data_IF_398316756334
#
_entry.id   IF_398316756334
#
_cell.length_a   1.000
_cell.length_b   1.000
_cell.length_c   1.000
_cell.angle_alpha   90.00
_cell.angle_beta   90.00
_cell.angle_gamma   90.00
#
_symmetry.space_group_name_H-M   'P 1'
#
loop_
_entity.id
_entity.type
_entity.pdbx_description
1 polymer ?
#
# COMPACT_ATOMS: atom_id res chain seq x y z
N UNK A 1 -0.13 26.20 -40.47
CA UNK A 1 -1.02 25.40 -40.92
C UNK A 1 -0.91 24.20 -40.56
N UNK A 2 -2.29 23.29 -40.35
CA UNK A 2 -2.28 22.06 -39.77
C UNK A 2 -1.64 20.92 -40.46
N UNK A 3 -1.03 19.35 -39.69
CA UNK A 3 -1.06 18.94 -40.44
C UNK A 3 -1.55 17.51 -39.20
N UNK A 4 -3.01 16.88 -39.18
CA UNK A 4 -3.74 15.75 -38.49
C UNK A 4 -2.81 14.81 -38.99
N UNK A 5 -2.76 13.74 -38.12
CA UNK A 5 -2.73 12.40 -38.65
C UNK A 5 -3.17 11.72 -37.64
N UNK A 6 -4.56 11.03 -37.39
CA UNK A 6 -5.14 9.82 -37.22
C UNK A 6 -4.86 8.78 -36.37
N UNK A 7 -5.44 9.10 -35.15
CA UNK A 7 -6.14 7.95 -34.61
C UNK A 7 -5.76 6.17 -35.46
N UNK A 8 -5.24 5.19 -34.79
CA UNK A 8 -5.65 4.03 -34.50
C UNK A 8 -4.81 3.04 -34.35
N UNK A 9 -4.86 2.29 -32.89
CA UNK A 9 -4.35 0.67 -33.16
C UNK A 9 -5.48 0.54 -31.87
N UNK A 10 -6.48 0.02 -32.49
CA UNK A 10 -7.11 -1.20 -31.75
C UNK A 10 -6.42 -2.59 -32.21
N UNK A 11 -5.79 -3.39 -31.33
CA UNK A 11 -5.57 -5.18 -31.38
C UNK A 11 -5.92 -5.55 -30.21
N UNK A 12 -7.39 -6.01 -30.60
CA UNK A 12 -8.12 -7.03 -29.34
C UNK A 12 -7.10 -8.15 -29.65
N UNK A 13 -6.64 -8.99 -28.43
CA UNK A 13 -6.41 -10.32 -28.73
C UNK A 13 -7.08 -11.07 -27.53
N UNK A 14 -7.97 -11.66 -28.28
CA UNK A 14 -8.80 -12.82 -27.71
C UNK A 14 -8.43 -13.64 -28.33
N UNK A 15 -7.62 -15.02 -27.39
CA UNK A 15 -7.64 -16.38 -27.17
C UNK A 15 -8.39 -16.87 -26.00
N UNK A 16 -8.94 -17.31 -26.82
CA UNK A 16 -10.15 -18.59 -25.86
C UNK A 16 -9.75 -19.64 -26.20
N UNK A 17 -9.58 -20.71 -25.57
CA UNK A 17 -9.16 -21.73 -25.51
C UNK A 17 -8.34 -23.03 -25.69
N UNK A 18 -8.10 -24.02 -24.66
CA UNK A 18 -8.45 -25.29 -24.27
C UNK A 18 -8.49 -25.82 -23.04
N UNK A 19 -9.08 -26.12 -22.17
CA UNK A 19 -9.30 -26.81 -20.80
C UNK A 19 -9.08 -28.30 -20.87
N UNK A 20 -7.94 -28.63 -20.27
CA UNK A 20 -7.95 -30.58 -20.46
C UNK A 20 -9.01 -30.77 -19.15
N UNK A 21 -9.98 -31.16 -19.43
CA UNK A 21 -10.44 -32.34 -18.61
C UNK A 21 -9.79 -33.35 -18.25
N UNK A 22 -9.44 -33.83 -16.83
CA UNK A 22 -9.52 -35.17 -16.19
C UNK A 22 -8.13 -35.59 -16.08
N UNK A 23 -7.77 -35.84 -14.32
CA UNK A 23 -6.96 -36.67 -13.80
C UNK A 23 -5.70 -37.11 -14.18
N UNK A 24 -5.15 -36.44 -13.49
CA UNK A 24 -3.88 -37.24 -12.47
C UNK A 24 -3.52 -35.67 -11.14
N UNK A 25 -4.71 -36.42 -10.20
CA UNK A 25 -3.49 -36.18 -8.46
C UNK A 25 -2.06 -36.52 -8.74
N UNK A 26 -1.29 -35.26 -8.89
CA UNK A 26 -0.13 -35.52 -8.75
C UNK A 26 0.33 -34.01 -7.84
N UNK A 27 0.30 -33.60 -6.96
CA UNK A 27 0.64 -31.82 -6.80
C UNK A 27 1.17 -31.50 -7.52
N UNK A 28 1.00 -30.97 -8.52
CA UNK A 28 1.67 -30.31 -8.84
C UNK A 28 2.41 -28.96 -8.08
N UNK A 29 4.18 -29.38 -8.05
CA UNK A 29 4.98 -27.85 -7.56
C UNK A 29 4.29 -26.20 -7.63
N UNK A 30 2.95 -26.13 -7.63
CA UNK A 30 2.53 -25.18 -7.96
C UNK A 30 3.27 -24.23 -7.45
N UNK A 31 3.98 -23.71 -7.72
CA UNK A 31 4.56 -22.19 -7.56
C UNK A 31 4.83 -21.70 -6.20
N UNK A 32 5.61 -22.30 -5.61
CA UNK A 32 6.35 -21.93 -4.27
C UNK A 32 6.83 -20.08 -4.44
N UNK A 33 7.05 -19.93 -5.89
CA UNK A 33 7.72 -18.16 -6.05
C UNK A 33 7.07 -17.43 -6.27
N UNK A 34 5.77 -17.38 -6.73
CA UNK A 34 4.68 -16.63 -6.86
C UNK A 34 4.11 -16.36 -5.19
N UNK A 35 4.17 -17.08 -4.23
CA UNK A 35 3.78 -16.68 -2.61
C UNK A 35 4.85 -15.76 -1.92
N UNK A 36 5.57 -15.45 -3.04
CA UNK A 36 6.97 -15.16 -2.02
C UNK A 36 6.70 -13.28 -2.38
N UNK A 37 6.20 -12.76 -3.03
CA UNK A 37 5.89 -11.55 -3.19
C UNK A 37 5.02 -11.26 -2.42
N UNK A 38 4.20 -12.14 -1.61
CA UNK A 38 2.81 -11.25 -0.40
C UNK A 38 3.32 -11.42 0.61
N UNK A 39 4.33 -12.09 0.87
CA UNK A 39 5.12 -11.84 2.12
C UNK A 39 5.69 -10.82 2.19
N UNK A 40 5.08 -9.50 1.70
CA UNK A 40 5.26 -8.09 2.81
C UNK A 40 5.31 -8.38 3.95
N UNK A 41 6.14 -8.75 4.92
CA UNK A 41 6.23 -8.83 6.58
C UNK A 41 4.61 -8.01 7.26
N UNK A 42 3.96 -9.29 7.55
CA UNK A 42 2.82 -8.41 7.94
C UNK A 42 3.22 -7.40 9.80
N UNK A 43 4.33 -6.91 10.08
CA UNK A 43 4.66 -6.12 11.06
C UNK A 43 3.61 -5.58 11.60
N UNK A 44 2.65 -5.61 12.59
CA UNK A 44 1.67 -5.14 12.74
C UNK A 44 2.46 -4.29 14.43
N UNK A 45 2.52 -2.97 13.96
CA UNK A 45 2.60 -1.86 14.97
C UNK A 45 1.45 -1.48 15.79
N UNK A 46 1.75 -1.79 17.04
CA UNK A 46 0.60 -1.71 18.15
C UNK A 46 0.79 0.33 18.57
N UNK A 47 -0.72 0.73 18.19
CA UNK A 47 -0.93 1.93 18.80
C UNK A 47 -1.63 2.35 20.51
N UNK A 48 -0.57 2.48 21.00
CA UNK A 48 -0.65 2.65 22.72
C UNK A 48 -1.88 3.60 22.96
N UNK A 49 -1.83 4.69 21.90
CA UNK A 49 -2.61 5.97 22.51
C UNK A 49 -4.51 5.50 22.12
N UNK A 50 -4.40 4.72 21.00
CA UNK A 50 -5.72 4.70 20.38
C UNK A 50 -6.21 3.38 20.85
N UNK A 51 -5.55 2.22 21.09
CA UNK A 51 -5.42 0.86 21.80
C UNK A 51 -5.29 -0.29 20.55
N UNK A 52 -4.88 0.51 19.30
CA UNK A 52 -5.13 -0.57 17.99
C UNK A 52 -3.75 -1.15 17.58
N UNK A 53 -4.06 -1.48 16.53
CA UNK A 53 -3.17 -2.60 15.90
C UNK A 53 -3.26 -1.86 14.04
N UNK A 54 -1.96 -1.43 13.50
CA UNK A 54 -1.78 -1.05 12.15
C UNK A 54 -0.80 -1.96 11.47
N UNK A 55 -1.24 -1.90 10.50
CA UNK A 55 -0.61 -3.15 9.48
C UNK A 55 0.52 -1.78 8.42
N UNK A 56 2.37 -2.28 9.04
CA UNK A 56 3.08 -1.61 8.78
C UNK A 56 3.49 -2.46 7.59
N UNK A 57 2.53 -1.30 6.77
CA UNK A 57 2.66 -1.89 4.89
C UNK A 57 3.59 -0.76 4.43
N UNK A 58 3.78 -0.89 3.01
CA UNK A 58 4.47 0.26 2.30
C UNK A 58 4.35 1.72 2.06
N UNK A 59 2.74 1.59 2.91
CA UNK A 59 1.89 3.04 2.77
C UNK A 59 2.67 3.48 4.38
N UNK A 60 2.39 2.92 5.37
CA UNK A 60 2.85 3.28 6.66
C UNK A 60 4.26 3.79 6.64
N UNK A 61 5.10 2.77 5.96
CA UNK A 61 6.76 2.82 6.37
C UNK A 61 6.93 4.66 5.53
N UNK A 62 6.43 5.06 4.41
CA UNK A 62 6.14 6.46 3.95
C UNK A 62 6.27 7.23 4.64
N UNK A 63 4.60 7.27 5.38
CA UNK A 63 4.31 8.10 6.49
C UNK A 63 5.06 8.59 7.75
N UNK A 64 5.69 7.06 7.78
CA UNK A 64 6.64 7.03 8.93
C UNK A 64 7.70 7.97 8.79
N UNK A 65 9.28 7.77 7.46
CA UNK A 65 9.64 8.44 6.76
C UNK A 65 9.49 10.00 7.18
N UNK A 66 8.02 10.46 6.33
CA UNK A 66 7.63 11.55 6.14
C UNK A 66 7.90 12.34 7.36
N UNK A 67 7.43 11.80 8.59
CA UNK A 67 7.14 12.00 10.14
C UNK A 67 8.71 12.85 10.70
N UNK A 68 9.18 11.54 10.08
CA UNK A 68 11.17 12.02 10.67
C UNK A 68 11.51 12.59 9.83
N UNK A 69 11.42 13.23 8.33
CA UNK A 69 11.68 14.37 7.73
C UNK A 69 11.07 15.58 8.34
N UNK A 70 9.62 15.66 8.57
CA UNK A 70 9.11 17.17 9.40
C UNK A 70 9.67 17.54 10.54
N UNK A 71 10.27 16.26 11.12
CA UNK A 71 11.29 16.92 12.34
C UNK A 71 12.56 16.98 12.47
N UNK A 72 13.11 16.91 11.07
CA UNK A 72 14.57 16.43 10.81
C UNK A 72 15.64 15.24 11.85
N UNK A 73 14.42 14.41 12.03
CA UNK A 73 15.54 12.85 12.18
C UNK A 73 15.87 11.93 11.64
N UNK A 74 16.94 11.69 11.59
CA UNK A 74 17.67 10.14 11.08
C UNK A 74 16.44 8.96 11.02
N UNK A 75 17.10 8.69 10.33
CA UNK A 75 16.08 7.13 9.85
C UNK A 75 16.43 6.21 11.02
N UNK A 76 15.11 6.17 11.93
CA UNK A 76 15.76 4.81 13.20
C UNK A 76 14.28 4.05 12.64
N UNK A 77 14.51 2.52 12.74
CA UNK A 77 13.51 1.59 12.48
C UNK A 77 12.46 2.01 13.64
N UNK A 78 11.05 1.82 13.30
CA UNK A 78 10.43 1.72 14.42
C UNK A 78 9.99 1.03 15.40
N UNK A 79 11.27 -0.16 15.59
CA UNK A 79 10.82 -0.94 16.76
C UNK A 79 12.40 -0.43 17.70
N UNK A 80 12.99 0.51 17.03
CA UNK A 80 14.29 0.74 17.55
C UNK A 80 13.52 2.48 18.41
N UNK A 81 13.05 3.16 17.85
CA UNK A 81 12.10 4.28 18.66
C UNK A 81 11.98 4.17 20.10
N UNK A 82 12.16 5.45 20.63
CA UNK A 82 11.74 5.34 21.75
C UNK A 82 10.49 5.68 22.38
N UNK A 83 9.76 4.68 23.19
CA UNK A 83 8.46 4.73 23.69
C UNK A 83 7.24 6.40 23.33
N UNK A 84 8.13 6.96 23.93
CA UNK A 84 7.84 8.43 23.46
C UNK A 84 7.44 8.60 22.05
N UNK A 85 8.64 8.47 21.36
CA UNK A 85 8.44 8.97 19.74
C UNK A 85 7.24 8.26 19.15
N UNK A 86 7.19 6.95 19.64
CA UNK A 86 6.48 5.77 18.84
C UNK A 86 5.07 6.30 18.84
N UNK A 87 4.72 7.11 20.43
CA UNK A 87 3.39 7.89 20.60
C UNK A 87 3.22 9.02 20.10
N UNK A 88 4.24 9.77 19.60
CA UNK A 88 4.41 11.07 18.80
C UNK A 88 4.10 10.84 17.64
N UNK A 89 4.20 9.75 17.29
CA UNK A 89 4.26 9.27 15.69
C UNK A 89 2.92 8.84 15.80
N UNK A 90 2.03 8.27 16.35
CA UNK A 90 0.51 7.78 15.95
C UNK A 90 -0.16 9.03 16.50
N UNK A 91 0.02 9.74 17.35
CA UNK A 91 -1.05 11.30 17.47
C UNK A 91 -0.83 12.25 15.96
N UNK A 92 0.65 12.30 15.32
CA UNK A 92 0.50 12.51 14.09
C UNK A 92 -0.18 11.95 13.10
N UNK A 93 -0.08 11.16 13.07
CA UNK A 93 -0.74 10.09 12.27
C UNK A 93 -2.47 10.01 12.14
N UNK A 94 -2.88 9.73 13.13
CA UNK A 94 -4.01 10.56 13.37
C UNK A 94 -4.34 11.48 12.88
N UNK A 95 -3.82 12.95 13.12
CA UNK A 95 -3.77 14.00 12.55
C UNK A 95 -3.98 13.95 10.97
N UNK A 96 -2.93 13.02 10.38
CA UNK A 96 -3.07 13.20 9.13
C UNK A 96 -4.48 12.53 8.88
N UNK A 97 -4.89 11.29 9.10
CA UNK A 97 -5.69 10.73 8.40
C UNK A 97 -7.28 11.75 8.59
N UNK A 98 -7.10 12.53 9.89
CA UNK A 98 -7.96 13.53 9.96
C UNK A 98 -8.29 14.55 8.87
N UNK A 99 -6.91 15.12 7.85
CA UNK A 99 -6.74 16.48 7.65
C UNK A 99 -7.30 15.51 6.01
N UNK A 100 -6.61 14.46 5.33
CA UNK A 100 -7.01 13.43 4.20
C UNK A 100 -8.37 13.20 3.93
N UNK A 101 -9.31 12.85 5.20
CA UNK A 101 -10.56 12.62 5.21
C UNK A 101 -11.29 14.03 5.06
N UNK A 102 -11.13 15.24 5.43
CA UNK A 102 -11.88 16.30 5.31
C UNK A 102 -11.73 17.18 3.91
N UNK A 103 -10.48 16.48 2.68
CA UNK A 103 -10.18 17.24 1.93
C UNK A 103 -10.91 16.48 0.85
N UNK A 104 -11.16 15.09 0.85
CA UNK A 104 -12.21 14.18 0.33
C UNK A 104 -13.43 14.73 0.51
N UNK A 105 -13.82 15.49 1.86
CA UNK A 105 -15.36 15.62 1.77
C UNK A 105 -15.68 16.98 1.10
N UNK A 106 -14.69 17.92 1.43
CA UNK A 106 -14.89 19.17 0.79
C UNK A 106 -15.16 19.02 -0.55
N UNK A 107 -14.15 18.14 -1.49
CA UNK A 107 -14.61 18.19 -2.82
C UNK A 107 -15.19 17.29 -3.26
N UNK A 108 -16.29 16.73 -2.36
CA UNK A 108 -17.80 15.52 -2.75
C UNK A 108 -18.98 16.86 -2.86
N UNK A 109 -18.67 17.89 -1.85
CA UNK A 109 -20.01 18.94 -1.69
C UNK A 109 -19.86 19.88 -2.81
N UNK A 110 -18.86 20.11 -3.76
CA UNK A 110 -19.12 21.62 -4.72
C UNK A 110 -18.58 20.66 -6.08
N UNK A 111 -19.18 20.05 -6.72
CA UNK A 111 -19.25 19.00 -7.74
C UNK A 111 -20.96 18.62 -8.04
#
# INVERSE_FOLDING_TARGET
MRREHKLTVSLFLSSALMAPVGAMAMPRPQDEHERHEQEEHQRRAYDQEYRDYHNWDSREDRAYRQWLAERNHDYVDYDHLRAEDQRDYWKWRHKQEKRDRHEEHEEHEHN
#
